data_IF_206385235321
#
_entry.id   IF_206385235321
#
_cell.length_a   1.000
_cell.length_b   1.000
_cell.length_c   1.000
_cell.angle_alpha   90.00
_cell.angle_beta   90.00
_cell.angle_gamma   90.00
#
_symmetry.space_group_name_H-M   'P 1'
#
loop_
_entity.id
_entity.type
_entity.pdbx_description
1 polymer ?
#
# COMPACT_ATOMS: atom_id res chain seq x y z
N UNK A 1 -5.06 28.01 -15.94
CA UNK A 1 -4.27 26.91 -14.68
C UNK A 1 -4.25 25.29 -14.40
N UNK A 2 -2.99 24.69 -14.99
CA UNK A 2 -2.94 23.39 -14.97
C UNK A 2 -3.06 22.77 -13.56
N UNK A 3 -3.43 21.96 -13.30
CA UNK A 3 -3.06 20.86 -12.24
C UNK A 3 -2.01 20.34 -12.56
N UNK A 4 -0.52 20.53 -11.63
CA UNK A 4 0.58 19.66 -12.06
C UNK A 4 0.60 18.21 -11.58
N UNK A 5 1.01 17.34 -13.20
CA UNK A 5 0.67 15.93 -12.66
C UNK A 5 1.63 15.46 -11.66
N UNK A 6 0.92 14.76 -10.65
CA UNK A 6 1.61 14.57 -9.04
C UNK A 6 1.94 12.53 -10.16
N UNK A 7 3.45 12.71 -10.18
CA UNK A 7 4.07 11.53 -9.97
C UNK A 7 4.01 10.83 -9.08
N UNK A 8 3.53 9.57 -9.16
CA UNK A 8 3.43 8.72 -8.28
C UNK A 8 4.73 7.54 -8.22
N UNK A 9 5.31 7.21 -7.41
CA UNK A 9 6.64 6.62 -7.55
C UNK A 9 7.27 5.28 -6.11
N UNK A 10 7.61 4.68 -5.82
CA UNK A 10 8.33 3.77 -4.82
C UNK A 10 9.03 4.30 -4.10
N UNK A 11 8.80 4.55 -2.87
CA UNK A 11 9.87 4.75 -1.94
C UNK A 11 11.66 4.09 -2.55
N UNK A 12 11.92 4.83 -2.25
CA UNK A 12 13.55 4.56 -2.19
C UNK A 12 13.56 3.16 -1.17
N UNK A 13 14.68 1.78 -1.57
CA UNK A 13 14.69 0.68 -0.61
C UNK A 13 16.14 1.05 -0.04
N UNK A 14 16.17 1.77 1.41
CA UNK A 14 17.37 1.94 2.09
C UNK A 14 16.90 2.46 3.40
N UNK A 15 15.88 2.31 3.91
CA UNK A 15 15.56 2.06 5.02
C UNK A 15 15.22 1.14 6.24
N UNK A 16 15.38 -0.24 6.10
CA UNK A 16 15.15 -1.20 6.68
C UNK A 16 14.22 -1.30 7.59
N UNK A 17 13.24 -0.55 7.55
CA UNK A 17 11.81 -0.02 8.28
C UNK A 17 11.12 -0.88 7.53
N UNK A 18 10.34 -1.79 8.74
CA UNK A 18 9.15 -2.21 7.90
C UNK A 18 7.91 -1.02 7.84
N UNK A 19 7.10 -0.88 6.26
CA UNK A 19 6.57 0.14 6.34
C UNK A 19 5.13 0.08 6.93
N UNK A 20 4.56 0.84 7.45
CA UNK A 20 3.42 1.02 8.52
C UNK A 20 2.33 0.36 7.83
N UNK A 21 1.46 -0.04 8.74
CA UNK A 21 0.18 -1.55 8.11
C UNK A 21 -0.96 -0.06 8.12
N UNK A 22 -1.89 0.26 7.26
CA UNK A 22 -3.51 0.30 6.81
C UNK A 22 -3.83 -0.64 7.75
N UNK A 23 -4.63 -0.92 8.75
CA UNK A 23 -4.68 -1.85 9.17
C UNK A 23 -6.37 -1.70 9.32
N UNK A 24 -7.45 -2.13 8.41
CA UNK A 24 -9.04 -1.56 8.50
C UNK A 24 -9.84 -3.07 7.88
N UNK A 25 -10.98 -2.73 7.76
CA UNK A 25 -11.80 -3.97 7.49
C UNK A 25 -12.12 -4.03 6.15
N UNK A 26 -12.62 -4.82 5.64
CA UNK A 26 -13.14 -5.08 3.84
C UNK A 26 -14.46 -3.96 3.85
N UNK A 27 -14.73 -3.17 3.05
CA UNK A 27 -15.82 -2.43 2.71
C UNK A 27 -15.30 -0.83 3.09
N UNK A 28 -13.97 -0.22 3.93
CA UNK A 28 -13.97 0.53 4.60
C UNK A 28 -13.85 1.96 3.84
N UNK A 29 -14.06 1.95 1.99
CA UNK A 29 -13.46 2.36 1.59
C UNK A 29 -11.60 2.86 1.29
N UNK A 30 -10.75 1.32 1.66
CA UNK A 30 -9.74 1.28 1.53
C UNK A 30 -8.58 1.90 0.39
N UNK A 31 -9.48 1.30 -1.03
CA UNK A 31 -8.90 1.99 -2.28
C UNK A 31 -8.62 3.45 -2.25
N UNK A 32 -9.81 3.76 -1.80
CA UNK A 32 -9.99 5.36 -2.05
C UNK A 32 -8.45 6.26 -0.99
N UNK A 33 -8.63 5.46 -0.12
CA UNK A 33 -7.71 6.01 1.17
C UNK A 33 -6.17 6.08 0.72
N UNK A 34 -6.16 4.95 0.04
CA UNK A 34 -4.91 4.36 -0.97
C UNK A 34 -4.41 5.51 -2.31
N UNK A 35 -5.47 5.63 -2.89
CA UNK A 35 -5.91 6.74 -3.48
C UNK A 35 -5.20 8.16 -2.64
N UNK A 36 -5.59 8.56 -2.08
CA UNK A 36 -5.56 9.52 -1.36
C UNK A 36 -4.08 9.78 -0.55
N UNK A 37 -3.82 9.16 -0.38
CA UNK A 37 -2.22 8.90 -0.19
C UNK A 37 -1.00 8.86 -1.24
N UNK A 38 -1.13 7.55 -1.98
CA UNK A 38 -0.68 7.81 -3.04
C UNK A 38 -0.70 9.44 -4.18
N UNK A 39 -1.64 9.90 -3.79
CA UNK A 39 -2.05 11.22 -4.83
C UNK A 39 -0.78 12.49 -3.83
N UNK A 40 -1.43 12.56 -2.59
CA UNK A 40 -0.93 13.57 -1.75
C UNK A 40 0.80 13.36 -1.53
N UNK A 41 1.26 12.09 -1.36
CA UNK A 41 2.11 11.94 -1.38
C UNK A 41 3.17 11.85 -2.34
N UNK A 42 2.77 11.44 -3.57
CA UNK A 42 3.64 10.91 -4.95
C UNK A 42 4.20 9.39 -4.16
N UNK A 43 3.67 9.08 -3.31
CA UNK A 43 4.38 7.52 -2.91
C UNK A 43 3.36 6.10 -2.91
N UNK A 44 3.73 5.29 -3.88
CA UNK A 44 2.84 3.90 -3.89
C UNK A 44 2.83 3.74 -2.22
N UNK A 45 1.30 2.97 -2.27
CA UNK A 45 0.73 2.11 -1.04
C UNK A 45 0.70 0.54 -1.50
N UNK A 46 1.25 -0.17 -0.80
CA UNK A 46 0.90 -1.63 -1.54
C UNK A 46 -0.21 -2.13 -0.37
N UNK A 47 -0.44 -3.98 -0.34
CA UNK A 47 -0.94 -4.25 0.13
C UNK A 47 -0.90 -5.41 0.32
N UNK A 48 -1.40 -6.15 1.09
CA UNK A 48 -0.82 -8.03 1.54
C UNK A 48 -1.53 -8.91 1.03
N UNK A 49 -2.42 -8.57 -0.42
CA UNK A 49 -2.89 -8.73 -1.42
C UNK A 49 -2.36 -8.61 -2.58
N UNK A 50 -2.88 -9.26 -4.00
CA UNK A 50 -2.27 -9.54 -4.76
C UNK A 50 -2.99 -9.59 -6.25
N UNK A 51 -4.25 -8.50 -5.91
CA UNK A 51 -5.72 -8.32 -6.58
C UNK A 51 -4.99 -7.60 -8.17
N UNK A 52 -4.53 -8.41 -8.89
CA UNK A 52 -4.32 -7.82 -10.64
C UNK A 52 -5.14 -6.84 -10.95
N UNK A 53 -6.36 -6.71 -10.65
CA UNK A 53 -7.40 -6.10 -11.15
C UNK A 53 -7.41 -4.70 -10.61
N UNK A 54 -6.96 -4.65 -9.59
CA UNK A 54 -6.08 -2.99 -8.93
C UNK A 54 -4.77 -2.45 -9.27
N UNK A 55 -4.09 -3.32 -9.90
CA UNK A 55 -3.05 -2.92 -10.62
C UNK A 55 -2.89 -1.20 -11.52
N UNK A 56 -3.99 -1.01 -12.35
CA UNK A 56 -3.82 0.50 -13.33
C UNK A 56 -4.91 1.13 -11.67
N UNK A 57 -4.81 1.22 -10.82
CA UNK A 57 -5.44 2.23 -9.98
C UNK A 57 -3.82 2.87 -9.16
N UNK A 58 -3.56 0.98 -8.32
CA UNK A 58 -2.64 1.09 -7.55
C UNK A 58 -1.96 -0.15 -7.97
N UNK A 59 -0.61 0.95 -8.50
CA UNK A 59 0.76 0.08 -8.60
C UNK A 59 1.51 -0.51 -8.01
N UNK A 60 1.40 -0.39 -6.77
CA UNK A 60 2.16 -0.84 -5.56
C UNK A 60 1.24 -1.91 -5.00
N UNK A 61 -0.08 -2.47 -5.72
CA UNK A 61 -0.77 -4.05 -4.78
C UNK A 61 0.45 -5.03 -4.93
N UNK A 62 0.24 -6.01 -3.71
CA UNK A 62 1.26 -6.76 -3.71
C UNK A 62 2.51 -6.52 -3.35
N UNK A 63 2.79 -5.48 -2.79
CA UNK A 63 3.64 -4.65 -2.11
C UNK A 63 3.67 -4.92 -1.19
N UNK A 64 4.59 -5.81 -0.15
CA UNK A 64 4.87 -5.51 1.63
C UNK A 64 6.10 -5.12 1.83
N UNK A 65 7.22 -4.52 1.15
CA UNK A 65 8.70 -4.02 1.39
C UNK A 65 8.40 -2.49 1.65
N UNK A 66 9.71 -2.16 2.28
CA UNK A 66 10.03 -1.03 2.36
C UNK A 66 10.08 0.08 1.61
N UNK A 67 9.34 0.07 0.32
CA UNK A 67 9.12 0.43 -1.00
C UNK A 67 7.75 1.14 -0.88
N UNK A 68 7.11 0.83 -0.03
CA UNK A 68 5.32 0.99 0.23
C UNK A 68 5.50 1.84 0.96
N UNK A 69 5.19 3.37 0.66
CA UNK A 69 4.33 4.19 2.07
C UNK A 69 4.05 3.58 2.68
N UNK A 70 2.42 3.05 2.67
CA UNK A 70 1.89 2.11 3.55
C UNK A 70 1.58 0.63 3.13
N UNK A 71 1.13 -0.54 4.04
CA UNK A 71 0.88 -1.58 3.23
C UNK A 71 -0.65 -1.90 4.12
N UNK A 72 -1.48 -2.00 3.12
CA UNK A 72 -3.12 -2.08 3.67
C UNK A 72 -2.92 -3.62 4.19
N UNK A 73 -3.75 -4.64 5.17
CA UNK A 73 -3.79 -6.00 5.20
C UNK A 73 -5.36 -5.25 6.37
N UNK A 74 -6.02 -6.84 6.32
CA UNK A 74 -7.29 -6.72 7.34
C UNK A 74 -6.60 -7.55 8.78
N UNK A 75 -7.73 -7.63 9.43
CA UNK A 75 -7.09 -8.10 10.65
C UNK A 75 -7.62 -9.71 10.78
N UNK A 76 -7.80 -10.42 10.16
CA UNK A 76 -7.95 -11.64 9.34
C UNK A 76 -6.86 -12.48 9.04
N UNK A 77 -5.26 -11.40 8.65
CA UNK A 77 -4.48 -11.82 7.53
C UNK A 77 -3.13 -11.64 8.59
N UNK A 78 -3.56 -10.99 10.02
CA UNK A 78 -2.35 -11.56 11.10
C UNK A 78 -2.45 -12.42 11.82
N UNK A 79 -3.52 -13.42 11.82
CA UNK A 79 -3.26 -14.78 12.13
C UNK A 79 -2.35 -15.54 11.52
N UNK A 80 -1.69 -15.25 10.17
CA UNK A 80 -0.59 -16.39 9.84
C UNK A 80 1.07 -16.09 10.55
N UNK A 81 1.50 -15.20 10.85
CA UNK A 81 2.64 -14.56 11.65
C UNK A 81 3.27 -15.90 12.88
N UNK A 82 2.10 -16.85 12.89
CA UNK A 82 3.00 -18.08 13.76
C UNK A 82 2.92 -19.24 13.21
N UNK A 83 4.51 -19.66 12.65
CA UNK A 83 4.43 -21.02 12.64
C UNK A 83 5.73 -21.35 10.89
N UNK A 84 6.59 -20.97 11.09
CA UNK A 84 7.55 -22.08 10.29
C UNK A 84 9.23 -21.81 11.44
N UNK A 85 9.11 -23.00 11.93
CA UNK A 85 10.43 -23.00 12.97
C UNK A 85 10.87 -24.00 11.25
#
# INVERSE_FOLDING_TARGET
>A
MTCPRVHRQFRQPGSGALPPLLWTFPGSGNTWLRLLLDFATGTYTGSVYSDVSLLPLLPGEGTCDSRALAVKAHPTNASRASGST
#
